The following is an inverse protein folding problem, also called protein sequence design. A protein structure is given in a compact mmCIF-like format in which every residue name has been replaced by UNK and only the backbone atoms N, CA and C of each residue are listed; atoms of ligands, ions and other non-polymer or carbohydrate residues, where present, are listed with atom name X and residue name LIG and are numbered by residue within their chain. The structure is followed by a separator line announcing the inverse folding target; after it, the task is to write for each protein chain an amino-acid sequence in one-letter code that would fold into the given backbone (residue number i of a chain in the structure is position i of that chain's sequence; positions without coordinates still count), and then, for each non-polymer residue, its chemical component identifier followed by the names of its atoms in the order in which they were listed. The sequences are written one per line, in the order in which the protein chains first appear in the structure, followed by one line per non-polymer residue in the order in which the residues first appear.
data_IF_562334689656
#
_entry.id   IF_562334689656
#
_cell.length_a   1.000
_cell.length_b   1.000
_cell.length_c   1.000
_cell.angle_alpha   90.00
_cell.angle_beta   90.00
_cell.angle_gamma   90.00
#
_symmetry.space_group_name_H-M   'P 1'
#
loop_
_entity.id
_entity.type
_entity.pdbx_description
1 polymer ?
#
# COMPACT_ATOMS: atom_id res chain seq x y z
N UNK A 1 -8.56 4.97 14.23
CA UNK A 1 -7.92 4.16 13.23
C UNK A 1 -6.41 5.15 12.88
N UNK A 2 -5.41 4.00 12.99
CA UNK A 2 -3.87 3.94 13.00
C UNK A 2 -3.47 3.83 11.07
N UNK A 3 -2.80 4.69 10.61
CA UNK A 3 -2.06 4.55 9.27
C UNK A 3 -0.52 4.52 9.11
N UNK A 4 -0.15 4.07 7.84
CA UNK A 4 1.19 4.55 7.71
C UNK A 4 1.10 5.12 6.49
N UNK A 5 1.89 5.98 5.79
CA UNK A 5 2.03 6.59 4.68
C UNK A 5 3.48 6.46 3.94
N UNK A 6 3.77 5.41 2.84
CA UNK A 6 5.04 4.75 2.67
C UNK A 6 5.63 6.49 1.50
N UNK A 7 6.36 7.24 2.13
CA UNK A 7 6.91 8.74 1.39
C UNK A 7 8.33 8.16 1.20
N UNK A 8 9.14 7.84 1.72
CA UNK A 8 10.46 7.15 1.76
C UNK A 8 11.25 7.17 0.24
N UNK A 9 10.06 6.74 -0.96
CA UNK A 9 10.65 6.52 -1.93
C UNK A 9 11.45 7.90 -3.01
N UNK A 10 12.19 6.83 -3.21
CA UNK A 10 13.68 8.14 -4.46
C UNK A 10 12.82 9.00 -5.38
N UNK A 11 11.67 8.64 -6.07
CA UNK A 11 10.67 8.87 -7.42
C UNK A 11 11.87 9.01 -8.84
N UNK A 12 12.91 8.03 -8.21
CA UNK A 12 13.63 7.91 -9.49
C UNK A 12 12.77 8.52 -11.03
N UNK A 13 11.57 7.69 -11.60
CA UNK A 13 11.24 7.48 -12.41
C UNK A 13 10.42 8.83 -12.99
N UNK A 14 10.06 9.70 -11.35
CA UNK A 14 9.71 10.99 -12.09
C UNK A 14 10.45 12.11 -12.31
N UNK A 15 11.67 12.06 -12.21
CA UNK A 15 12.95 13.14 -12.85
C UNK A 15 12.41 13.54 -14.19
N UNK A 16 12.74 14.88 -14.40
CA UNK A 16 13.51 15.70 -13.84
C UNK A 16 13.20 16.29 -12.28
N UNK A 17 11.26 16.15 -12.03
CA UNK A 17 10.54 16.52 -11.06
C UNK A 17 11.16 15.96 -9.83
N UNK A 18 11.94 15.03 -9.53
CA UNK A 18 12.03 14.54 -8.59
C UNK A 18 13.84 14.67 -7.75
N UNK A 19 14.43 15.60 -9.27
CA UNK A 19 15.84 16.34 -8.68
C UNK A 19 15.54 17.15 -7.30
N UNK A 20 14.78 18.18 -7.54
CA UNK A 20 14.75 18.83 -6.19
C UNK A 20 13.62 18.81 -5.20
N UNK A 21 12.71 17.75 -5.84
CA UNK A 21 11.82 17.64 -4.67
C UNK A 21 11.44 16.46 -4.23
N UNK A 22 10.61 15.69 -3.57
CA UNK A 22 10.58 14.19 -2.63
C UNK A 22 9.17 14.25 -3.59
N UNK A 23 8.98 13.00 -4.19
CA UNK A 23 7.81 12.54 -4.81
C UNK A 23 6.44 12.77 -3.95
N UNK A 24 6.83 12.64 -2.89
CA UNK A 24 5.58 13.44 -1.58
C UNK A 24 5.16 14.36 -1.72
N UNK A 25 5.89 15.21 -2.53
CA UNK A 25 5.51 16.67 -2.77
C UNK A 25 5.11 17.18 -3.87
N UNK A 26 4.83 16.20 -4.99
CA UNK A 26 4.79 16.71 -6.15
C UNK A 26 3.33 16.83 -6.43
N UNK A 27 3.11 17.68 -7.31
CA UNK A 27 1.65 18.19 -6.63
C UNK A 27 0.98 17.62 -7.99
N UNK A 28 -0.54 17.32 -7.61
CA UNK A 28 -1.78 17.14 -8.63
C UNK A 28 -2.60 18.44 -8.77
N UNK A 29 -3.09 19.04 -9.57
CA UNK A 29 -3.89 20.48 -9.50
C UNK A 29 -3.53 21.73 -8.36
N UNK A 30 -2.41 21.64 -8.05
CA UNK A 30 -1.90 22.66 -7.05
C UNK A 30 -1.40 21.88 -5.89
N UNK A 31 -2.27 20.31 -5.40
CA UNK A 31 -2.21 19.51 -4.15
C UNK A 31 -1.24 19.27 -4.17
N UNK A 32 -0.01 18.96 -3.10
CA UNK A 32 0.94 17.53 -3.50
C UNK A 32 0.09 16.30 -2.71
N UNK A 33 1.06 15.35 -3.37
CA UNK A 33 0.40 13.71 -3.15
C UNK A 33 0.23 13.22 -1.67
N UNK A 34 1.34 14.25 -0.78
CA UNK A 34 1.15 14.01 0.39
C UNK A 34 -0.28 14.49 1.15
N UNK A 35 -0.11 15.48 1.14
CA UNK A 35 -1.99 16.25 1.65
C UNK A 35 -3.12 15.88 0.97
N UNK A 36 -3.19 14.77 -0.17
CA UNK A 36 -4.25 14.49 -0.14
C UNK A 36 -3.96 12.68 -0.03
N UNK A 37 -3.62 12.23 0.50
CA UNK A 37 -3.54 10.86 1.51
C UNK A 37 -3.37 11.25 2.51
N UNK A 38 -3.26 12.51 3.47
CA UNK A 38 -3.01 12.51 4.90
C UNK A 38 -4.69 13.21 4.88
N UNK A 39 -5.25 13.65 3.80
CA UNK A 39 -6.94 14.68 4.15
C UNK A 39 -7.85 13.25 3.52
N UNK A 40 -7.41 12.34 2.95
CA UNK A 40 -8.44 11.36 2.71
C UNK A 40 -8.52 10.10 3.81
N UNK A 41 -6.99 10.25 4.45
CA UNK A 41 -6.92 9.05 5.83
C UNK A 41 -7.74 10.22 6.78
N UNK A 42 -7.34 10.74 7.20
CA UNK A 42 -7.95 12.02 8.19
C UNK A 42 -9.82 11.55 7.86
N UNK A 43 -10.43 11.88 6.74
CA UNK A 43 -11.78 11.61 6.79
C UNK A 43 -12.08 10.66 6.98
N UNK A 44 -11.91 9.39 6.74
CA UNK A 44 -11.56 8.01 6.67
C UNK A 44 -11.35 7.84 8.32
N UNK A 45 -11.40 8.66 9.45
CA UNK A 45 -11.45 8.80 10.56
C UNK A 45 -9.86 7.70 11.17
N UNK A 46 -9.15 8.00 10.46
CA UNK A 46 -7.55 7.98 10.89
C UNK A 46 -7.05 9.22 11.65
N UNK A 47 -6.55 8.96 12.98
CA UNK A 47 -6.30 10.09 14.39
C UNK A 47 -4.97 9.99 14.12
N UNK A 48 -4.12 8.71 13.68
CA UNK A 48 -2.90 8.37 14.41
C UNK A 48 -2.05 8.02 12.40
N UNK A 49 -1.23 8.36 12.34
CA UNK A 49 -0.61 8.39 10.96
C UNK A 49 1.01 8.68 11.13
N UNK A 50 1.52 7.66 10.88
CA UNK A 50 2.79 7.52 10.66
C UNK A 50 3.50 7.94 9.04
N UNK A 51 4.47 8.76 8.73
CA UNK A 51 5.03 8.99 7.64
C UNK A 51 6.70 8.46 8.06
N UNK A 52 6.79 7.82 6.59
CA UNK A 52 8.52 7.33 6.44
C UNK A 52 8.86 8.20 5.78
N UNK A 53 10.39 8.86 5.88
CA UNK A 53 11.00 10.08 4.96
C UNK A 53 12.20 9.51 4.43
N UNK A 54 13.20 9.89 3.85
CA UNK A 54 14.41 9.46 2.93
C UNK A 54 14.77 10.15 2.45
N UNK A 55 14.38 10.41 0.84
CA UNK A 55 14.93 11.38 0.31
C UNK A 55 14.36 12.91 0.68
N UNK A 56 15.33 13.80 1.01
CA UNK A 56 14.75 15.11 0.81
C UNK A 56 13.91 15.32 2.68
N UNK A 57 13.97 14.45 3.24
CA UNK A 57 13.76 14.70 5.07
C UNK A 57 12.88 15.68 5.21
N UNK A 58 14.14 16.97 5.09
CA UNK A 58 13.99 18.15 6.08
C UNK A 58 12.28 18.61 5.26
N UNK A 59 12.33 18.48 3.92
CA UNK A 59 11.31 18.89 2.84
C UNK A 59 9.79 18.58 3.57
N UNK A 60 9.87 17.33 3.81
CA UNK A 60 8.68 16.70 4.09
C UNK A 60 8.01 17.14 5.37
N UNK A 61 9.25 16.95 6.31
CA UNK A 61 9.11 17.63 7.71
C UNK A 61 8.97 18.74 7.81
N UNK A 62 9.26 19.81 7.23
CA UNK A 62 8.83 21.26 7.16
C UNK A 62 7.34 21.62 6.70
N UNK A 63 7.18 20.60 5.76
CA UNK A 63 5.93 21.09 5.00
C UNK A 63 4.42 20.43 5.81
N UNK A 64 4.92 19.59 6.62
CA UNK A 64 4.09 18.92 7.88
C UNK A 64 4.01 20.31 9.08
N UNK A 65 4.61 20.24 9.42
CA UNK A 65 5.07 21.65 10.17
C UNK A 65 4.30 23.06 9.82
N UNK A 66 4.92 23.27 8.96
CA UNK A 66 3.93 24.31 8.29
C UNK A 66 2.63 24.03 8.16
N UNK A 67 2.05 23.24 8.22
CA UNK A 67 0.56 22.70 7.85
C UNK A 67 -0.04 22.68 9.25
N UNK A 68 0.46 22.46 10.15
CA UNK A 68 0.03 22.52 11.41
C UNK A 68 -0.23 20.48 11.64
N UNK A 69 0.31 19.59 11.40
CA UNK A 69 0.21 18.41 10.34
C UNK A 69 -1.19 18.29 10.66
N UNK A 70 -1.60 19.31 10.01
CA UNK A 70 -3.22 18.97 9.35
C UNK A 70 -4.22 18.56 10.45
N UNK A 71 -3.58 18.98 11.18
CA UNK A 71 -4.61 18.82 13.13
C UNK A 71 -4.83 17.61 13.24
N UNK A 72 -3.78 16.36 12.74
CA UNK A 72 -3.74 15.10 13.43
C UNK A 72 -2.52 14.46 13.77
N UNK A 73 -2.35 13.65 15.01
CA UNK A 73 -1.70 13.25 15.22
C UNK A 73 -0.55 12.35 14.46
N UNK A 74 0.62 13.14 13.43
CA UNK A 74 1.63 12.70 12.31
C UNK A 74 2.80 12.49 13.17
N UNK A 75 3.17 11.15 13.12
CA UNK A 75 4.81 10.87 13.74
C UNK A 75 5.54 10.63 12.44
N UNK A 76 6.81 11.16 13.05
CA UNK A 76 7.74 10.66 11.34
C UNK A 76 8.72 9.56 12.09
N UNK A 77 8.78 8.72 10.71
CA UNK A 77 9.89 7.80 10.79
C UNK A 77 11.01 7.93 9.60
N UNK A 78 12.20 8.32 10.19
CA UNK A 78 13.46 9.42 9.66
C UNK A 78 14.62 7.37 9.57
N UNK A 79 14.42 7.81 8.24
CA UNK A 79 15.24 6.70 7.31
C UNK A 79 16.34 7.34 6.21
N UNK A 80 16.65 8.49 6.85
CA UNK A 80 17.87 9.56 6.20
C UNK A 80 19.08 8.77 5.69
N UNK A 81 19.29 7.58 7.00
CA UNK A 81 20.65 7.20 7.15
C UNK A 81 20.61 5.83 6.34
N UNK A 82 19.60 5.36 6.30
CA UNK A 82 19.69 3.95 5.17
C UNK A 82 17.89 3.66 4.82
N UNK A 83 17.68 3.57 3.21
CA UNK A 83 16.97 3.39 2.57
C UNK A 83 16.18 1.92 2.77
N UNK A 84 15.41 1.71 3.74
CA UNK A 84 14.85 0.40 4.23
C UNK A 84 13.62 -0.33 3.03
N UNK A 85 13.56 0.42 2.43
CA UNK A 85 11.80 -0.30 1.59
C UNK A 85 10.86 -0.57 2.06
N UNK A 86 9.95 -0.84 1.84
CA UNK A 86 8.73 -0.89 2.41
C UNK A 86 8.19 -1.53 3.96
N UNK A 87 8.93 -2.90 3.68
CA UNK A 87 8.92 -3.87 4.85
C UNK A 87 9.60 -3.61 5.87
N UNK A 88 10.92 -3.00 5.61
CA UNK A 88 12.00 -2.60 6.91
C UNK A 88 11.52 -1.22 7.10
N UNK A 89 11.12 -0.10 6.41
CA UNK A 89 10.69 1.10 6.88
C UNK A 89 9.17 0.95 7.66
N UNK A 90 8.96 -0.16 6.99
CA UNK A 90 7.32 -0.39 8.73
C UNK A 90 7.70 -1.76 9.20
N UNK A 91 8.87 -2.56 9.48
CA UNK A 91 9.44 -2.73 10.89
C UNK A 91 10.23 -1.53 11.73
N UNK A 92 11.14 -0.63 11.32
CA UNK A 92 12.06 0.74 11.88
C UNK A 92 10.86 0.93 12.68
N UNK A 93 9.47 1.48 11.52
CA UNK A 93 8.38 2.33 12.56
C UNK A 93 7.78 1.87 13.64
N UNK A 94 7.75 0.68 14.17
CA UNK A 94 7.15 -0.27 14.94
C UNK A 94 6.68 0.29 16.05
N UNK A 95 7.28 1.20 16.78
CA UNK A 95 7.17 1.63 18.20
C UNK A 95 6.34 2.90 18.02
N UNK A 96 6.03 3.25 17.00
CA UNK A 96 5.55 4.67 16.85
C UNK A 96 4.03 3.71 16.46
N UNK A 97 3.75 2.86 16.56
CA UNK A 97 2.29 2.38 16.53
C UNK A 97 1.74 1.51 17.52
N UNK A 98 0.12 2.29 17.46
CA UNK A 98 -0.83 1.58 18.76
C UNK A 98 -0.62 -0.16 18.50
N UNK A 99 0.05 -0.88 19.47
CA UNK A 99 -0.08 -2.66 19.52
C UNK A 99 -1.46 -3.34 19.22
N UNK A 100 -2.34 -2.70 19.38
CA UNK A 100 -3.34 -3.70 19.49
C UNK A 100 -4.77 -3.49 18.13
N UNK A 101 -3.92 -2.13 17.17
CA UNK A 101 -4.59 -2.18 16.34
C UNK A 101 -4.28 -2.22 15.01
N UNK A 102 -4.79 -2.48 14.11
CA UNK A 102 -4.47 -2.91 12.43
C UNK A 102 -3.90 -1.44 11.86
N UNK A 103 -2.98 -1.41 11.08
CA UNK A 103 -2.44 -0.47 10.50
C UNK A 103 -3.24 -0.06 8.96
N UNK A 104 -3.49 0.76 8.64
CA UNK A 104 -3.83 1.04 7.55
C UNK A 104 -2.69 1.18 6.73
N UNK A 105 -1.72 1.15 5.86
CA UNK A 105 -0.63 0.76 4.88
C UNK A 105 -1.40 1.50 3.57
N UNK A 106 -0.85 2.93 3.03
CA UNK A 106 -0.74 3.44 1.79
C UNK A 106 0.31 4.44 1.12
N UNK A 107 0.42 4.21 0.06
CA UNK A 107 1.53 4.13 -0.92
C UNK A 107 1.31 5.87 -0.93
N UNK A 108 2.16 7.00 -0.94
CA UNK A 108 1.92 8.18 -1.34
C UNK A 108 1.61 8.52 -2.39
N UNK A 109 1.91 7.71 -3.35
CA UNK A 109 1.75 8.42 -5.02
C UNK A 109 0.58 7.28 -5.70
N UNK A 110 -0.26 6.58 -5.15
CA UNK A 110 -1.31 5.98 -5.32
C UNK A 110 -2.80 7.08 -5.15
N UNK A 111 -3.45 7.07 -6.05
CA UNK A 111 -4.66 8.00 -6.05
C UNK A 111 -5.78 6.85 -6.19
N UNK A 112 -6.83 7.14 -5.54
CA UNK A 112 -8.00 5.78 -5.57
C UNK A 112 -9.64 6.57 -5.35
N UNK A 113 -10.77 6.02 -5.70
CA UNK A 113 -11.58 5.84 -5.16
C UNK A 113 -12.21 5.14 -4.27
N UNK A 114 -11.09 4.64 -3.36
CA UNK A 114 -11.43 3.32 -2.48
C UNK A 114 -12.17 4.31 -1.05
N UNK A 115 -13.07 3.73 -0.67
CA UNK A 115 -13.84 3.77 1.04
C UNK A 115 -12.88 2.98 1.58
N UNK A 116 -11.59 4.19 2.30
CA UNK A 116 -11.07 3.49 3.36
C UNK A 116 -10.95 3.72 4.88
N UNK A 117 -11.83 3.84 5.34
CA UNK A 117 -12.78 2.73 6.16
C UNK A 117 -13.26 2.05 6.02
N UNK A 118 -14.51 1.75 4.67
CA UNK A 118 -14.99 0.41 5.08
C UNK A 118 -14.14 -0.28 4.73
N UNK A 119 -13.01 -0.21 3.86
CA UNK A 119 -11.65 -1.21 4.01
C UNK A 119 -11.37 -1.55 5.41
N UNK A 120 -11.06 -0.77 6.07
CA UNK A 120 -9.91 -0.87 7.35
C UNK A 120 -11.35 -1.63 7.82
N UNK A 121 -12.21 -1.69 7.71
CA UNK A 121 -13.44 -2.51 8.81
C UNK A 121 -13.80 -3.77 8.02
N UNK A 122 -13.20 -3.81 6.89
CA UNK A 122 -13.45 -5.46 6.24
C UNK A 122 -12.86 -6.31 7.14
N UNK A 123 -11.88 -6.34 7.48
CA UNK A 123 -11.43 -7.21 8.35
C UNK A 123 -11.92 -7.90 10.06
N UNK A 124 -12.34 -7.00 10.23
CA UNK A 124 -13.77 -6.85 11.64
C UNK A 124 -14.80 -6.94 11.06
N UNK A 125 -15.06 -7.41 10.39
CA UNK A 125 -16.78 -8.48 9.99
C UNK A 125 -16.33 -9.56 9.75
N UNK A 126 -16.84 -10.28 10.47
CA UNK A 126 -17.02 -11.87 9.94
C UNK A 126 -17.14 -12.57 8.75
N UNK A 127 -17.45 -11.55 7.70
CA UNK A 127 -18.53 -11.93 6.72
C UNK A 127 -17.24 -11.05 5.27
N UNK A 128 -17.27 -11.82 4.21
CA UNK A 128 -16.26 -10.81 3.18
C UNK A 128 -17.63 -9.97 2.67
N UNK A 129 -17.18 -8.84 2.25
CA UNK A 129 -18.45 -8.10 2.17
C UNK A 129 -19.01 -8.21 0.33
N UNK A 130 -17.83 -8.91 -0.44
CA UNK A 130 -17.75 -9.59 -1.66
C UNK A 130 -18.64 -11.19 -1.71
N UNK A 131 -18.85 -11.68 -0.80
CA UNK A 131 -18.58 -13.61 -1.25
C UNK A 131 -19.80 -13.74 0.07
N UNK A 132 -19.78 -12.83 1.20
CA UNK A 132 -20.99 -13.28 1.86
C UNK A 132 -20.67 -14.03 2.85
N UNK A 133 -19.30 -15.03 3.40
CA UNK A 133 -18.76 -16.22 3.62
C UNK A 133 -17.80 -15.76 4.87
N UNK A 134 -18.36 -16.69 6.23
CA UNK A 134 -17.11 -16.26 7.25
C UNK A 134 -15.70 -16.78 6.71
N UNK A 135 -14.70 -15.66 7.05
CA UNK A 135 -13.11 -15.78 6.60
C UNK A 135 -12.48 -15.87 8.07
N UNK A 136 -11.41 -16.90 7.91
CA UNK A 136 -10.97 -17.02 8.94
C UNK A 136 -10.04 -14.93 9.15
N UNK A 137 -9.65 -15.19 10.10
CA UNK A 137 -9.53 -14.13 10.30
C UNK A 137 -7.92 -13.50 10.18
N UNK A 138 -7.93 -12.61 9.26
CA UNK A 138 -6.71 -12.21 8.19
C UNK A 138 -5.51 -11.41 9.06
N UNK A 139 -4.60 -12.12 9.02
CA UNK A 139 -3.09 -11.10 9.61
C UNK A 139 -2.47 -9.84 8.76
N UNK A 140 -3.33 -9.94 7.51
CA UNK A 140 -3.38 -8.93 6.79
C UNK A 140 -4.15 -8.91 5.42
N UNK A 141 -4.99 -7.58 5.12
CA UNK A 141 -5.53 -7.37 4.04
C UNK A 141 -4.73 -6.75 2.46
N UNK A 142 -4.73 -6.88 1.73
CA UNK A 142 -3.98 -6.48 0.50
C UNK A 142 -4.94 -6.17 -0.62
N UNK A 143 -5.73 -4.85 -1.01
CA UNK A 143 -6.18 -4.28 -1.83
C UNK A 143 -5.40 -4.73 -3.30
N UNK A 144 -6.38 -5.13 -4.16
CA UNK A 144 -6.16 -5.71 -5.42
C UNK A 144 -6.68 -5.26 -6.53
N UNK A 145 -6.68 -5.14 -7.87
CA UNK A 145 -6.96 -4.96 -8.75
C UNK A 145 -7.16 -6.11 -9.85
N UNK A 146 -7.79 -6.33 -10.95
CA UNK A 146 -7.62 -6.42 -12.07
C UNK A 146 -6.73 -5.97 -12.80
N UNK A 147 -6.12 -4.54 -12.95
CA UNK A 147 -5.17 -3.48 -13.87
C UNK A 147 -4.26 -4.77 -14.18
N UNK A 148 -4.36 -4.47 -15.78
CA UNK A 148 -2.89 -5.08 -16.78
C UNK A 148 -1.56 -4.63 -15.90
N UNK A 149 -1.37 -5.41 -15.43
CA UNK A 149 0.37 -5.36 -15.51
C UNK A 149 1.46 -6.42 -15.67
N UNK A 150 2.98 -6.53 -15.60
CA UNK A 150 3.42 -7.43 -15.77
C UNK A 150 3.36 -8.78 -14.27
N UNK A 151 3.12 -7.99 -13.54
CA UNK A 151 3.66 -8.51 -11.75
C UNK A 151 2.45 -8.36 -11.10
N UNK A 152 2.35 -10.14 -10.74
CA UNK A 152 0.72 -10.16 -10.34
C UNK A 152 1.06 -10.90 -8.83
N UNK A 153 0.37 -10.46 -7.81
CA UNK A 153 0.40 -11.51 -6.95
C UNK A 153 -0.80 -12.64 -7.33
N UNK A 154 -0.45 -13.99 -6.65
CA UNK A 154 -1.93 -15.31 -6.63
C UNK A 154 -2.19 -15.43 -5.18
N UNK A 155 -3.32 -15.95 -5.64
CA UNK A 155 -4.12 -16.03 -4.67
C UNK A 155 -5.08 -17.38 -5.48
N UNK A 156 -5.41 -18.55 -4.04
CA UNK A 156 -6.40 -19.34 -4.27
C UNK A 156 -7.81 -18.86 -4.39
N UNK A 157 -8.78 -19.80 -4.14
CA UNK A 157 -10.37 -19.73 -4.59
C UNK A 157 -10.99 -18.79 -3.06
N UNK A 158 -9.88 -18.95 -1.89
CA UNK A 158 -10.17 -17.96 -0.95
C UNK A 158 -9.94 -17.14 -0.88
N UNK A 159 -8.98 -16.42 -1.68
CA UNK A 159 -8.35 -14.80 -1.52
C UNK A 159 -6.81 -15.10 -0.48
N UNK A 160 -6.63 -16.25 -0.35
CA UNK A 160 -5.30 -16.50 0.13
C UNK A 160 -4.10 -16.14 -0.61
N UNK A 161 -3.63 -15.28 -0.36
CA UNK A 161 -2.16 -15.27 -0.90
C UNK A 161 -1.44 -16.51 -1.28
N UNK A 162 -1.14 -17.08 -2.47
CA UNK A 162 -0.03 -18.07 -2.33
C UNK A 162 0.93 -17.79 -3.44
N UNK A 163 1.29 -16.88 -3.60
CA UNK A 163 2.60 -16.78 -4.96
C UNK A 163 2.60 -15.29 -5.34
N UNK A 164 3.40 -14.64 -6.30
CA UNK A 164 3.92 -13.90 -7.16
C UNK A 164 4.30 -14.19 -8.58
N UNK A 165 3.99 -13.91 -9.89
CA UNK A 165 4.64 -14.14 -10.68
C UNK A 165 4.92 -13.16 -12.01
N UNK A 166 5.74 -12.66 -12.38
CA UNK A 166 6.14 -11.78 -13.44
C UNK A 166 5.72 -12.50 -14.93
N UNK A 167 5.03 -12.02 -15.33
CA UNK A 167 4.69 -12.92 -16.90
C UNK A 167 5.85 -12.05 -17.92
N UNK A 168 6.32 -11.14 -17.79
CA UNK A 168 7.62 -10.60 -18.54
C UNK A 168 8.66 -11.61 -18.36
N UNK A 169 8.82 -11.98 -17.08
CA UNK A 169 10.54 -12.79 -16.72
C UNK A 169 9.98 -14.61 -16.84
N UNK A 170 8.47 -15.09 -16.30
CA UNK A 170 8.41 -16.13 -16.28
C UNK A 170 9.07 -16.37 -14.84
N UNK A 171 9.58 -15.13 -13.95
CA UNK A 171 9.78 -15.72 -12.78
C UNK A 171 8.65 -15.48 -11.62
N UNK A 172 8.31 -16.28 -10.89
CA UNK A 172 7.38 -17.18 -9.53
C UNK A 172 8.66 -17.48 -8.67
N UNK A 173 7.32 -16.58 -7.54
CA UNK A 173 7.73 -16.45 -6.22
C UNK A 173 6.68 -17.10 -5.49
N UNK A 174 7.30 -17.96 -4.43
CA UNK A 174 6.14 -18.93 -3.75
C UNK A 174 6.90 -19.75 -2.71
N UNK A 175 6.23 -20.09 -1.44
CA UNK A 175 6.42 -20.88 -0.08
C UNK A 175 5.87 -22.35 -0.43
N UNK A 176 4.89 -22.06 -1.30
CA UNK A 176 4.51 -23.65 -2.33
C UNK A 176 5.28 -24.53 -3.16
N UNK A 177 5.53 -25.22 -3.34
CA UNK A 177 6.27 -26.05 -4.07
C UNK A 177 5.55 -26.34 -5.63
N UNK A 178 4.58 -26.56 -5.48
CA UNK A 178 3.28 -26.92 -6.45
C UNK A 178 3.20 -25.13 -6.98
N UNK A 179 3.07 -24.21 -6.50
CA UNK A 179 3.18 -23.22 -7.28
C UNK A 179 4.66 -22.54 -8.32
N UNK A 180 5.50 -22.91 -6.90
CA UNK A 180 6.79 -22.32 -7.32
C UNK A 180 7.70 -23.01 -8.65
N UNK A 181 6.84 -23.90 -8.80
CA UNK A 181 7.36 -25.25 -9.98
C UNK A 181 6.27 -25.12 -11.05
N UNK A 182 5.11 -24.30 -10.88
CA UNK A 182 4.11 -24.42 -11.78
C UNK A 182 4.44 -23.76 -13.19
N UNK A 183 4.24 -24.26 -14.34
CA UNK A 183 4.38 -23.47 -15.52
C UNK A 183 3.60 -22.06 -15.51
N UNK A 184 3.82 -21.28 -16.37
CA UNK A 184 3.07 -19.67 -16.54
C UNK A 184 1.39 -20.32 -16.88
N UNK A 185 1.14 -21.25 -17.83
CA UNK A 185 -0.10 -21.69 -18.15
C UNK A 185 -0.97 -22.33 -17.00
N UNK A 186 -0.69 -23.03 -16.42
CA UNK A 186 -0.54 -23.26 -15.04
C UNK A 186 -1.22 -22.99 -14.12
N UNK A 187 -0.39 -22.14 -13.33
CA UNK A 187 -0.08 -20.57 -13.05
C UNK A 187 -1.80 -19.68 -13.34
N UNK A 188 -1.94 -19.87 -14.52
CA UNK A 188 -3.31 -18.64 -15.00
C UNK A 188 -4.22 -19.13 -15.28
N UNK A 189 -4.40 -20.56 -14.95
CA UNK A 189 -5.51 -21.90 -15.20
C UNK A 189 -6.09 -21.51 -13.65
N UNK A 190 -5.00 -22.10 -12.66
CA UNK A 190 -5.21 -22.08 -11.31
C UNK A 190 -5.53 -21.71 -10.26
N UNK A 191 -5.07 -20.07 -10.27
CA UNK A 191 -5.03 -19.41 -9.36
C UNK A 191 -5.35 -17.86 -9.95
N UNK A 192 -5.71 -17.24 -9.14
CA UNK A 192 -6.40 -15.83 -9.57
C UNK A 192 -5.40 -14.92 -9.55
N UNK A 193 -5.23 -14.19 -10.41
CA UNK A 193 -4.40 -12.97 -10.64
C UNK A 193 -4.84 -11.85 -10.20
N UNK A 194 -4.01 -10.89 -9.62
CA UNK A 194 -4.43 -9.25 -9.30
C UNK A 194 -3.61 -9.16 -9.15
N UNK A 195 -2.94 -7.65 -9.35
CA UNK A 195 -2.65 -6.65 -9.43
C UNK A 195 -2.37 -5.82 -7.86
N UNK A 196 -1.34 -5.65 -6.90
CA UNK A 196 -1.24 -5.01 -5.83
C UNK A 196 -1.73 -3.36 -6.08
N UNK A 197 -1.78 -3.16 -5.45
CA UNK A 197 -3.09 -1.45 -5.25
C UNK A 197 -2.13 -0.51 -4.25
N UNK A 198 -1.00 -1.69 -3.73
CA UNK A 198 -0.18 -0.29 -2.90
C UNK A 198 -1.24 0.44 -1.78
N UNK A 199 -1.94 -0.12 -1.10
CA UNK A 199 -2.65 0.05 -0.41
C UNK A 199 -3.58 -1.43 0.64
N UNK A 200 -3.10 -1.60 1.68
CA UNK A 200 -3.45 -2.88 2.56
C UNK A 200 -3.59 -2.71 4.17
N UNK A 201 -3.80 -3.34 4.94
CA UNK A 201 -4.12 -3.84 6.21
C UNK A 201 -3.18 -4.61 6.48
N UNK A 202 -2.25 -4.28 8.00
CA UNK A 202 -1.37 -4.99 8.37
C UNK A 202 -1.92 -5.12 9.99
N UNK A 203 -1.89 -6.41 10.66
CA UNK A 203 -1.98 -6.52 12.04
C UNK A 203 -0.81 -6.79 12.67
N UNK A 204 -0.54 -5.71 13.88
CA UNK A 204 0.61 -5.86 14.61
C UNK A 204 1.02 -7.12 14.91
N UNK A 205 0.48 -8.06 15.29
CA UNK A 205 0.91 -9.57 15.06
C UNK A 205 1.82 -10.15 14.47
N UNK A 206 2.08 -9.36 13.52
CA UNK A 206 3.39 -9.85 12.59
C UNK A 206 4.71 -9.24 12.87
N UNK A 207 4.53 -8.58 13.31
CA UNK A 207 5.57 -7.33 13.74
C UNK A 207 6.96 -8.57 14.05
N UNK A 208 6.77 -9.40 15.54
CA UNK A 208 7.35 -10.96 15.10
C UNK A 208 8.18 -11.50 14.37
N UNK A 209 7.38 -11.59 13.52
CA UNK A 209 8.02 -12.64 11.76
C UNK A 209 9.18 -11.74 11.18
N UNK A 210 9.08 -9.93 11.19
CA UNK A 210 9.81 -9.45 10.69
C UNK A 210 11.21 -9.34 11.48
N UNK A 211 11.38 -9.96 12.91
CA UNK A 211 12.32 -9.81 12.80
C UNK A 211 13.49 -11.39 12.53
N UNK A 212 13.14 -12.00 11.67
CA UNK A 212 13.86 -12.49 10.89
C UNK A 212 14.61 -12.25 9.64
N UNK A 213 14.02 -10.70 9.17
CA UNK A 213 14.05 -10.47 8.34
C UNK A 213 15.31 -9.14 8.41
N UNK A 214 16.27 -9.46 7.64
CA UNK A 214 17.78 -7.77 7.37
C UNK A 214 16.75 -6.76 7.21
N UNK A 215 17.42 -5.11 7.88
CA UNK A 215 16.77 -4.50 7.92
C UNK A 215 16.18 -3.43 6.79
N UNK A 216 16.54 -3.90 5.64
CA UNK A 216 15.84 -3.75 4.18
C UNK A 216 15.63 -4.87 3.40
N UNK A 217 13.92 -4.70 3.35
CA UNK A 217 13.15 -5.53 2.71
C UNK A 217 12.38 -5.21 1.98
N UNK A 218 11.49 -5.61 1.31
CA UNK A 218 9.90 -5.31 0.72
C UNK A 218 8.87 -6.14 1.42
N UNK A 219 7.82 -5.12 1.57
CA UNK A 219 6.70 -6.23 2.47
C UNK A 219 5.84 -7.02 1.59
N UNK A 220 5.95 -6.75 -0.07
CA UNK A 220 5.71 -8.44 -0.46
C UNK A 220 6.65 -9.32 -0.21
N UNK A 221 7.84 -9.42 -0.77
CA UNK A 221 9.04 -10.49 0.19
C UNK A 221 8.42 -10.84 1.60
N UNK A 222 7.88 -10.28 2.21
CA UNK A 222 7.55 -10.52 3.79
C UNK A 222 6.23 -11.76 3.50
N UNK A 223 5.37 -10.75 2.84
CA UNK A 223 4.29 -11.70 2.87
C UNK A 223 4.34 -12.90 1.82
N UNK A 224 4.93 -12.91 0.85
CA UNK A 224 5.24 -14.11 0.35
C UNK A 224 5.95 -15.25 1.06
N UNK A 225 6.94 -14.65 1.59
CA UNK A 225 7.72 -15.70 2.81
C UNK A 225 6.86 -16.40 4.23
N UNK A 226 5.89 -15.86 4.71
CA UNK A 226 5.03 -16.34 5.38
C UNK A 226 3.38 -16.34 5.58
N UNK A 227 3.33 -16.21 4.40
CA UNK A 227 1.47 -16.62 3.47
C UNK A 227 1.26 -17.98 4.10
N UNK A 228 2.61 -19.24 4.00
CA UNK A 228 2.47 -20.45 4.46
C UNK A 228 1.87 -20.52 5.83
N UNK A 229 2.38 -19.98 6.57
CA UNK A 229 2.08 -19.69 8.04
C UNK A 229 0.86 -19.22 8.49
N UNK A 230 0.59 -17.98 8.32
CA UNK A 230 -0.14 -16.47 8.30
C UNK A 230 -1.85 -16.30 7.17
N UNK A 231 -2.42 -16.35 7.48
CA UNK A 231 -3.63 -15.38 6.41
C UNK A 231 -3.04 -14.53 6.47
N UNK A 232 -2.67 -14.64 4.74
CA UNK A 232 -2.41 -12.86 3.96
C UNK A 232 -3.99 -13.38 2.87
N UNK A 233 -4.64 -11.82 3.16
CA UNK A 233 -6.06 -12.12 1.74
C UNK A 233 -5.90 -11.02 0.65
N UNK A 234 -6.17 -11.52 -0.31
CA UNK A 234 -6.76 -10.19 -1.49
C UNK A 234 -8.36 -10.07 -0.95
N UNK A 235 -8.07 -8.58 -1.02
CA UNK A 235 -9.90 -7.64 -1.24
C UNK A 235 -9.61 -7.18 -2.30
N UNK A 236 -10.80 -7.35 -3.23
CA UNK A 236 -11.48 -7.12 -4.78
C UNK A 236 -12.79 -5.65 -4.62
N UNK A 237 -12.03 -4.57 -4.51
CA UNK A 237 -13.17 -3.87 -4.25
C UNK A 237 -13.68 -3.40 -5.66
N UNK A 238 -15.55 -3.31 -5.86
CA UNK A 238 -16.05 -3.14 -6.97
C UNK A 238 -15.65 -1.60 -7.03
N UNK A 239 -15.74 -1.65 -8.18
CA UNK A 239 -15.72 -0.22 -8.99
C UNK A 239 -14.11 0.49 -8.58
N UNK A 240 -13.47 0.13 -8.47
CA UNK A 240 -12.06 0.25 -7.98
C UNK A 240 -11.39 1.19 -9.24
N UNK A 241 -11.49 2.56 -8.81
CA UNK A 241 -10.88 3.44 -9.78
C UNK A 241 -9.16 3.77 -9.35
N UNK A 242 -8.33 3.58 -9.48
CA UNK A 242 -6.96 3.76 -9.33
C UNK A 242 -5.81 4.37 -10.52
N UNK A 243 -4.98 5.14 -9.52
CA UNK A 243 -3.90 5.62 -10.80
C UNK A 243 -2.80 5.68 -9.51
N UNK A 244 -1.40 4.95 -10.17
CA UNK A 244 -0.13 5.12 -9.59
C UNK A 244 0.60 6.49 -10.30
N UNK A 245 0.82 7.20 -9.68
CA UNK A 245 1.57 8.72 -10.11
C UNK A 245 3.17 7.99 -9.65
N UNK A 246 3.55 7.19 -10.61
CA UNK A 246 4.67 6.77 -10.19
C UNK A 246 5.81 6.81 -11.53
N UNK A 247 5.06 8.13 -12.87
CA UNK A 247 5.94 8.00 -13.98
C UNK A 247 5.57 9.64 -14.48
N UNK A 248 6.32 10.41 -15.33
CA UNK A 248 5.99 11.82 -15.84
C UNK A 248 5.19 11.59 -16.59
N UNK A 249 4.76 10.15 -17.44
CA UNK A 249 3.85 10.15 -18.65
C UNK A 249 2.38 10.06 -17.90
N UNK A 250 2.41 9.88 -16.42
CA UNK A 250 0.92 9.49 -15.52
C UNK A 250 0.68 10.51 -15.36
N UNK A 251 1.25 11.88 -15.48
CA UNK A 251 0.69 13.14 -14.66
C UNK A 251 -0.31 14.00 -15.06
N UNK A 252 -0.28 13.61 -16.76
CA UNK A 252 -1.91 14.43 -17.40
C UNK A 252 -3.05 13.80 -16.58
N UNK A 253 -3.15 11.91 -16.76
CA UNK A 253 -3.81 11.06 -16.54
C UNK A 253 -4.00 11.11 -14.86
N UNK A 254 -3.48 11.62 -14.12
CA UNK A 254 -3.43 12.27 -12.70
C UNK A 254 -4.39 13.29 -12.44
N UNK A 255 -4.47 14.36 -13.31
CA UNK A 255 -5.10 15.61 -13.32
C UNK A 255 -6.31 15.20 -13.22
N UNK A 256 -6.71 14.32 -14.92
CA UNK A 256 -7.85 14.11 -15.47
C UNK A 256 -8.67 13.00 -13.86
N UNK A 257 -8.00 12.43 -13.93
CA UNK A 257 -8.07 11.13 -12.72
C UNK A 257 -9.19 12.15 -11.21
N UNK A 258 -8.09 13.25 -10.87
CA UNK A 258 -8.20 14.28 -9.47
C UNK A 258 -9.36 14.43 -10.14
N UNK A 259 -9.93 15.13 -11.41
CA UNK A 259 -11.12 15.93 -11.37
C UNK A 259 -12.75 15.26 -11.63
N UNK A 260 -12.17 14.03 -12.49
CA UNK A 260 -13.18 12.33 -11.88
C UNK A 260 -13.71 12.41 -10.74
N UNK A 261 -12.82 12.63 -9.96
CA UNK A 261 -13.05 12.14 -8.03
C UNK A 261 -13.69 13.09 -8.22
N UNK A 262 -13.50 14.76 -7.81
CA UNK A 262 -14.08 15.60 -7.75
C UNK A 262 -15.70 16.04 -7.50
N UNK A 263 -15.33 15.88 -9.19
CA UNK A 263 -16.94 15.52 -10.13
C UNK A 263 -17.96 14.55 -9.80
N UNK A 264 -17.40 13.60 -9.16
CA UNK A 264 -17.99 12.46 -8.37
C UNK A 264 -18.58 12.76 -6.84
N UNK A 265 -18.02 13.98 -6.06
CA UNK A 265 -18.05 13.77 -4.67
C UNK A 265 -17.44 12.36 -3.99
N UNK A 266 -16.75 12.25 -4.61
CA UNK A 266 -16.21 10.82 -3.66
C UNK A 266 -14.39 11.11 -3.32
N UNK A 267 -13.75 12.41 -3.77
CA UNK A 267 -13.07 13.34 -2.62
C UNK A 267 -13.38 14.65 -2.54
N UNK A 268 -13.85 14.96 -1.66
CA UNK A 268 -13.87 16.82 -1.13
C UNK A 268 -12.35 17.38 -0.52
N UNK A 269 -11.33 17.61 -1.55
CA UNK A 269 -10.31 18.40 -1.01
C UNK A 269 -10.36 19.54 -1.64
#
# INVERSE_FOLDING_TARGET
MQAMIFAAGLGTRLKPLTDKLPKALIEIDGVPLLKRVIEKLKVSGCDHIVINVHHFAPLIIDYLKTNDNFGVDIRVSDETAELLETGGGLKHAQQLFRPDEPILIHNVDILSNIDLRAFYTTDRMMLCPTCGVPHEQASAVLLVSQRVTQRYLLFNDQMRLVGWVNLATGEVKSPFTEVQQASIDTIQHNYQLFAFSGIHLFSPTLFPLMESFANRFSIIDFYLKNCRQVAIKGCVAQNLQLLDVGKVETLDAAHKFVESLNSTGQITL
#
